data_IF_202405953755
#
_entry.id   IF_202405953755
#
_cell.length_a   1.000
_cell.length_b   1.000
_cell.length_c   1.000
_cell.angle_alpha   90.00
_cell.angle_beta   90.00
_cell.angle_gamma   90.00
#
_symmetry.space_group_name_H-M   'P 1'
#
loop_
_entity.id
_entity.type
_entity.pdbx_description
1 polymer ?
#
# COMPACT_ATOMS: atom_id res chain seq x y z
N UNK A 1 8.80 13.21 -26.93
CA UNK A 1 8.60 13.04 -25.26
C UNK A 1 7.71 14.26 -24.64
N UNK A 2 7.47 15.46 -25.10
CA UNK A 2 6.41 16.60 -25.18
C UNK A 2 4.85 16.44 -24.29
N UNK A 3 4.25 14.74 -25.46
CA UNK A 3 3.29 14.29 -25.27
C UNK A 3 3.13 13.65 -23.92
N UNK A 4 3.99 12.94 -22.77
CA UNK A 4 4.21 12.02 -22.65
C UNK A 4 3.17 12.86 -20.90
N UNK A 5 2.29 12.70 -20.20
CA UNK A 5 1.85 12.88 -19.06
C UNK A 5 3.29 13.42 -17.96
N UNK A 6 3.40 14.29 -17.59
CA UNK A 6 3.91 14.35 -16.12
C UNK A 6 4.42 13.75 -15.42
N UNK A 7 5.06 13.53 -14.11
CA UNK A 7 5.07 12.39 -13.09
C UNK A 7 4.23 13.26 -11.83
N UNK A 8 4.71 14.57 -11.63
CA UNK A 8 4.08 15.25 -10.60
C UNK A 8 4.36 14.49 -9.00
N UNK A 9 5.60 13.84 -8.96
CA UNK A 9 5.59 13.58 -7.51
C UNK A 9 6.76 14.82 -7.03
N UNK A 10 6.34 14.94 -5.57
CA UNK A 10 6.96 15.91 -5.13
C UNK A 10 8.16 14.91 -4.90
N UNK A 11 9.53 16.35 -5.43
CA UNK A 11 11.06 16.42 -5.44
C UNK A 11 11.63 16.41 -3.98
N UNK A 12 12.74 16.54 -4.05
CA UNK A 12 13.59 16.91 -2.74
C UNK A 12 13.48 18.26 -2.22
N UNK A 13 13.56 19.06 -3.55
CA UNK A 13 13.27 20.84 -3.28
C UNK A 13 11.78 21.28 -2.84
N UNK A 14 10.94 20.13 -3.07
CA UNK A 14 9.56 20.24 -2.90
C UNK A 14 8.41 20.50 -3.81
N UNK A 15 9.28 20.94 -4.93
CA UNK A 15 8.49 21.10 -6.41
C UNK A 15 7.45 19.73 -6.75
N UNK A 16 6.89 19.93 -8.20
CA UNK A 16 6.41 19.03 -8.77
C UNK A 16 7.19 18.63 -9.62
N UNK A 17 7.66 17.10 -9.79
CA UNK A 17 8.78 16.09 -11.05
C UNK A 17 8.20 16.94 -11.99
N UNK A 18 8.95 17.40 -13.02
CA UNK A 18 8.37 17.52 -14.58
C UNK A 18 9.15 16.49 -15.82
N UNK A 19 9.84 15.54 -15.00
CA UNK A 19 10.22 13.98 -15.91
C UNK A 19 8.48 13.59 -16.06
N UNK A 20 8.82 13.40 -18.01
CA UNK A 20 7.96 12.30 -18.36
C UNK A 20 7.80 10.91 -17.90
N UNK A 21 6.23 10.79 -17.79
CA UNK A 21 5.40 9.99 -16.56
C UNK A 21 5.96 8.29 -17.66
N UNK A 22 6.71 7.57 -17.35
CA UNK A 22 6.83 5.57 -17.89
C UNK A 22 5.10 5.64 -18.46
N UNK A 23 5.27 5.12 -20.14
CA UNK A 23 4.33 4.59 -20.58
C UNK A 23 3.12 3.75 -19.82
N UNK A 24 1.92 4.28 -19.95
CA UNK A 24 0.75 3.65 -19.20
C UNK A 24 1.06 3.39 -18.12
N UNK A 25 1.78 4.78 -17.02
CA UNK A 25 2.36 4.91 -15.63
C UNK A 25 1.80 6.41 -14.96
N UNK A 26 1.53 6.73 -13.71
CA UNK A 26 1.62 7.90 -13.64
C UNK A 26 2.59 8.56 -12.66
N UNK A 27 3.70 7.81 -12.86
CA UNK A 27 5.35 8.24 -12.46
C UNK A 27 6.00 7.86 -13.20
N UNK A 28 7.34 8.94 -12.98
CA UNK A 28 8.75 8.53 -14.32
C UNK A 28 9.07 7.29 -13.54
N UNK A 29 10.35 7.19 -14.25
CA UNK A 29 11.73 5.99 -13.61
C UNK A 29 11.96 6.34 -12.19
N UNK A 30 12.24 7.67 -11.93
CA UNK A 30 13.25 8.13 -10.57
C UNK A 30 11.47 8.02 -9.66
N UNK A 31 10.21 8.39 -9.63
CA UNK A 31 9.50 8.02 -9.05
C UNK A 31 8.74 6.87 -8.60
N UNK A 32 9.22 5.90 -8.83
CA UNK A 32 8.36 4.64 -8.66
C UNK A 32 7.42 4.33 -10.07
N UNK A 33 7.89 4.59 -11.10
CA UNK A 33 7.35 4.37 -12.65
C UNK A 33 7.73 3.41 -13.19
N UNK A 34 8.56 2.25 -13.04
CA UNK A 34 9.15 1.43 -12.73
C UNK A 34 8.63 0.47 -12.31
N UNK A 35 8.28 0.54 -10.73
CA UNK A 35 8.12 -0.65 -9.62
C UNK A 35 6.32 -0.82 -10.04
N UNK A 36 6.03 -1.90 -9.99
CA UNK A 36 4.67 -2.11 -9.96
C UNK A 36 4.36 -2.37 -8.16
N UNK A 37 5.33 -2.14 -7.30
CA UNK A 37 5.08 -2.07 -5.73
C UNK A 37 4.91 -3.89 -5.71
N UNK A 38 4.96 -4.08 -4.35
CA UNK A 38 5.12 -5.58 -3.81
C UNK A 38 3.47 -6.18 -4.07
N UNK A 39 3.34 -7.57 -4.54
CA UNK A 39 2.74 -8.38 -4.77
C UNK A 39 1.74 -8.14 -4.14
N UNK A 40 0.30 -8.68 -4.21
CA UNK A 40 -0.45 -8.98 -3.14
C UNK A 40 -0.55 -10.14 -2.45
N UNK A 41 -0.42 -10.49 -1.17
CA UNK A 41 0.46 -11.38 -0.11
C UNK A 41 1.42 -11.91 0.31
N UNK A 42 2.63 -10.37 -0.33
CA UNK A 42 3.94 -10.41 0.02
C UNK A 42 4.06 -10.68 1.74
N UNK A 43 5.04 -11.37 1.59
CA UNK A 43 5.57 -11.92 3.31
C UNK A 43 6.70 -11.21 3.45
N UNK A 44 7.61 -10.87 2.46
CA UNK A 44 8.68 -10.29 2.52
C UNK A 44 9.20 -9.01 3.50
N UNK A 45 7.79 -8.23 3.89
CA UNK A 45 7.95 -6.96 4.65
C UNK A 45 7.19 -6.82 6.13
N UNK A 46 6.66 -8.48 6.39
CA UNK A 46 6.04 -8.54 7.46
C UNK A 46 7.24 -7.90 8.48
N UNK A 47 7.49 -7.21 9.61
CA UNK A 47 7.90 -6.58 10.73
C UNK A 47 7.68 -7.31 12.12
N UNK A 48 5.59 -7.30 12.28
CA UNK A 48 5.28 -7.52 13.33
C UNK A 48 4.21 -8.70 12.89
N UNK A 49 3.83 -10.29 13.21
CA UNK A 49 2.75 -10.47 12.97
C UNK A 49 1.40 -10.22 13.56
N UNK A 50 1.16 -9.59 14.31
CA UNK A 50 0.25 -9.09 14.88
C UNK A 50 -1.07 -8.22 13.71
N UNK A 51 -0.32 -7.77 12.24
CA UNK A 51 -1.19 -7.27 11.82
C UNK A 51 -1.41 -8.22 10.26
N UNK A 52 -1.29 -9.33 10.63
CA UNK A 52 -1.40 -9.81 9.07
C UNK A 52 -2.61 -10.05 8.90
N UNK A 53 -3.42 -10.31 7.80
CA UNK A 53 -4.88 -10.36 7.55
C UNK A 53 -5.32 -11.66 8.34
N UNK A 54 -4.75 -12.34 8.85
CA UNK A 54 -4.80 -14.21 9.31
C UNK A 54 -5.25 -13.54 10.92
N UNK A 55 -4.46 -12.68 11.69
CA UNK A 55 -4.64 -12.16 12.66
C UNK A 55 -5.51 -11.14 13.53
N UNK A 56 -5.80 -10.03 12.38
CA UNK A 56 -6.99 -9.25 12.26
C UNK A 56 -8.27 -10.39 12.28
N UNK A 57 -8.36 -11.16 10.85
CA UNK A 57 -9.76 -12.11 10.91
C UNK A 57 -9.26 -12.73 12.70
N UNK A 58 -8.48 -13.75 12.89
CA UNK A 58 -8.24 -14.40 14.58
C UNK A 58 -9.35 -13.55 15.65
N UNK A 59 -8.77 -12.13 15.53
CA UNK A 59 -8.63 -10.94 16.67
C UNK A 59 -10.23 -10.69 16.63
N UNK A 60 -10.98 -10.47 15.17
CA UNK A 60 -12.27 -10.28 15.06
C UNK A 60 -13.18 -11.74 15.57
N UNK A 61 -12.84 -12.52 15.05
CA UNK A 61 -13.74 -14.12 15.63
C UNK A 61 -13.62 -13.99 17.29
N UNK A 62 -12.44 -13.68 17.75
CA UNK A 62 -12.21 -13.65 19.19
C UNK A 62 -12.93 -13.08 19.71
N UNK A 63 -13.37 -11.32 19.32
CA UNK A 63 -14.28 -10.67 20.02
C UNK A 63 -15.27 -10.96 20.26
N UNK A 64 -15.55 -11.61 18.91
CA UNK A 64 -17.11 -12.04 18.77
C UNK A 64 -17.68 -13.22 19.68
N UNK A 65 -16.39 -13.95 19.57
CA UNK A 65 -17.19 -14.88 20.62
C UNK A 65 -17.23 -14.19 22.27
N UNK A 66 -16.46 -13.37 22.62
CA UNK A 66 -15.77 -12.45 23.72
C UNK A 66 -17.32 -11.84 24.17
N UNK A 67 -18.20 -11.16 22.85
CA UNK A 67 -19.39 -10.90 22.98
C UNK A 67 -20.42 -11.69 23.72
N UNK A 68 -20.67 -13.02 22.78
CA UNK A 68 -21.68 -13.98 23.78
C UNK A 68 -21.62 -14.18 24.92
N UNK A 69 -20.14 -14.17 25.34
CA UNK A 69 -19.77 -14.95 26.48
C UNK A 69 -20.15 -13.98 27.42
N UNK A 70 -19.79 -12.67 27.51
CA UNK A 70 -20.45 -11.47 28.05
C UNK A 70 -21.63 -10.98 28.39
N UNK A 71 -22.73 -11.79 27.55
CA UNK A 71 -24.08 -11.02 27.49
C UNK A 71 -25.02 -12.11 27.14
N UNK A 72 -24.65 -13.59 28.11
CA UNK A 72 -25.57 -14.65 28.07
C UNK A 72 -26.92 -14.56 28.36
N UNK A 73 -27.59 -14.69 26.83
CA UNK A 73 -29.36 -14.40 26.82
C UNK A 73 -29.71 -15.11 28.10
#
# INVERSE_FOLDING_TARGET
MASAPRCLARTRSGTECQSPAVKGRKRCRMHGGTNPGAPKGNRNARKHGGRSTETIAAVRYLKEIARVVREPS
#
